data_IF_726019167725
#
_entry.id   IF_726019167725
#
_cell.length_a   1.000
_cell.length_b   1.000
_cell.length_c   1.000
_cell.angle_alpha   90.00
_cell.angle_beta   90.00
_cell.angle_gamma   90.00
#
_symmetry.space_group_name_H-M   'P 1'
#
loop_
_entity.id
_entity.type
_entity.pdbx_description
1 polymer ?
#
# COMPACT_ATOMS: atom_id res chain seq x y z
N UNK A 1 14.23 23.44 -18.80
CA UNK A 1 14.52 21.48 -19.69
C UNK A 1 13.11 20.87 -18.81
N UNK A 2 12.24 20.76 -19.84
CA UNK A 2 11.00 19.89 -18.88
C UNK A 2 10.80 18.46 -19.15
N UNK A 3 11.26 17.29 -18.15
CA UNK A 3 11.29 16.17 -18.06
C UNK A 3 9.71 15.52 -18.34
N UNK A 4 8.94 15.43 -19.27
CA UNK A 4 7.83 14.65 -19.54
C UNK A 4 8.06 13.12 -19.65
N UNK A 5 7.32 12.88 -18.63
CA UNK A 5 7.07 11.06 -18.87
C UNK A 5 6.64 10.75 -20.21
N UNK A 6 6.95 9.47 -20.49
CA UNK A 6 6.97 8.92 -22.24
C UNK A 6 5.42 8.71 -21.38
N UNK A 7 4.20 9.48 -22.97
CA UNK A 7 3.29 9.57 -22.95
C UNK A 7 2.39 7.86 -23.39
N UNK A 8 1.18 7.51 -22.34
CA UNK A 8 0.35 6.48 -22.57
C UNK A 8 -0.19 6.44 -23.87
N UNK A 9 -0.19 5.94 -25.04
CA UNK A 9 -0.98 6.13 -26.06
C UNK A 9 -2.48 5.57 -25.99
N UNK A 10 -3.45 6.40 -25.72
CA UNK A 10 -4.61 5.45 -25.88
C UNK A 10 -5.01 4.02 -26.51
N UNK A 11 -5.36 3.42 -25.58
CA UNK A 11 -6.14 2.05 -25.89
C UNK A 11 -7.14 2.06 -26.98
N UNK A 12 -7.21 1.81 -28.07
CA UNK A 12 -8.67 1.65 -28.66
C UNK A 12 -9.52 0.46 -28.24
N UNK A 13 -10.84 0.82 -27.80
CA UNK A 13 -11.62 -0.35 -27.43
C UNK A 13 -11.78 -0.84 -28.54
N UNK A 14 -11.66 -2.23 -29.03
CA UNK A 14 -12.57 -2.99 -30.15
C UNK A 14 -13.78 -3.98 -29.26
N UNK A 15 -14.66 -3.50 -29.48
CA UNK A 15 -15.52 -4.76 -28.58
C UNK A 15 -15.96 -5.80 -29.62
N UNK A 16 -15.68 -6.88 -29.12
CA UNK A 16 -15.60 -7.76 -29.87
C UNK A 16 -16.90 -8.70 -29.16
N UNK A 17 -18.20 -8.80 -29.89
CA UNK A 17 -19.13 -9.32 -29.80
C UNK A 17 -18.88 -11.12 -29.29
N UNK A 18 -19.10 -11.27 -28.37
CA UNK A 18 -19.42 -13.34 -28.27
C UNK A 18 -20.17 -13.96 -28.35
N UNK A 19 -21.22 -14.84 -28.99
CA UNK A 19 -22.19 -15.31 -29.15
C UNK A 19 -22.43 -15.82 -27.61
N UNK A 20 -23.86 -15.81 -27.65
CA UNK A 20 -24.99 -16.65 -26.76
C UNK A 20 -24.80 -18.07 -26.61
N UNK A 21 -24.50 -18.84 -25.78
CA UNK A 21 -25.05 -20.28 -26.03
C UNK A 21 -25.35 -20.65 -24.46
N UNK A 22 -27.04 -20.99 -24.29
CA UNK A 22 -27.36 -21.71 -23.00
C UNK A 22 -27.12 -23.20 -22.95
N UNK A 23 -26.67 -23.27 -21.62
CA UNK A 23 -26.76 -24.52 -21.32
C UNK A 23 -26.88 -24.94 -20.07
N UNK A 24 -28.43 -24.97 -19.05
CA UNK A 24 -28.90 -25.01 -17.98
C UNK A 24 -28.66 -26.63 -17.72
N UNK A 25 -27.65 -26.05 -16.12
CA UNK A 25 -27.54 -27.24 -14.87
C UNK A 25 -27.68 -26.57 -13.90
N UNK A 26 -28.91 -26.80 -13.00
CA UNK A 26 -29.16 -26.43 -11.49
C UNK A 26 -28.30 -27.42 -10.82
N UNK A 27 -27.78 -26.86 -9.72
CA UNK A 27 -27.04 -27.80 -8.45
C UNK A 27 -28.18 -26.49 -7.62
N UNK A 28 -28.80 -27.29 -6.67
CA UNK A 28 -28.94 -26.79 -5.30
C UNK A 28 -28.20 -27.12 -4.40
N UNK A 29 -27.75 -25.72 -3.75
CA UNK A 29 -26.78 -25.92 -2.68
C UNK A 29 -27.36 -25.05 -1.58
N UNK A 30 -27.96 -25.58 -0.09
CA UNK A 30 -28.26 -24.90 0.55
C UNK A 30 -27.30 -24.19 1.70
N UNK A 31 -27.90 -22.77 1.70
CA UNK A 31 -27.45 -21.91 1.88
C UNK A 31 -27.64 -21.86 3.55
N UNK A 32 -26.06 -21.82 4.36
CA UNK A 32 -25.88 -21.42 5.39
C UNK A 32 -25.98 -19.82 5.87
N UNK A 33 -26.71 -19.42 6.10
CA UNK A 33 -26.59 -18.15 7.17
C UNK A 33 -25.44 -18.64 8.21
N UNK A 34 -24.52 -17.46 8.18
CA UNK A 34 -23.27 -17.45 9.37
C UNK A 34 -23.52 -15.44 9.29
N UNK A 35 -24.66 -15.31 10.65
CA UNK A 35 -24.24 -13.76 11.15
C UNK A 35 -23.37 -13.96 12.26
N UNK A 36 -22.60 -13.33 12.55
CA UNK A 36 -21.63 -13.21 12.97
C UNK A 36 -20.87 -12.14 13.12
N UNK A 37 -21.26 -11.05 13.89
CA UNK A 37 -20.07 -9.90 14.28
C UNK A 37 -18.77 -10.04 14.59
N UNK A 38 -17.74 -9.57 13.95
CA UNK A 38 -15.97 -10.22 14.47
C UNK A 38 -15.33 -8.91 15.10
N UNK A 39 -15.74 -9.57 16.66
CA UNK A 39 -14.89 -9.06 18.11
C UNK A 39 -13.71 -9.44 18.27
N UNK A 40 -12.83 -8.45 18.27
CA UNK A 40 -11.34 -8.36 18.13
C UNK A 40 -10.99 -8.99 19.51
N UNK A 41 -10.25 -10.03 19.42
CA UNK A 41 -9.33 -10.68 20.65
C UNK A 41 -8.24 -9.79 20.51
N UNK A 42 -7.96 -9.05 21.69
CA UNK A 42 -6.59 -8.35 22.28
C UNK A 42 -5.52 -9.44 22.70
N UNK A 43 -4.25 -9.16 21.88
CA UNK A 43 -3.25 -9.80 22.63
C UNK A 43 -2.53 -10.21 23.42
N UNK A 44 -3.48 -9.89 24.53
CA UNK A 44 -3.12 -10.67 26.32
C UNK A 44 -3.80 -12.14 26.61
N UNK A 45 -4.04 -12.36 26.30
CA UNK A 45 -4.66 -13.68 26.29
C UNK A 45 -4.35 -15.20 25.47
N UNK A 46 -2.86 -14.96 24.94
CA UNK A 46 -2.66 -16.13 24.20
C UNK A 46 -0.86 -16.35 24.71
N UNK A 47 -0.44 -16.27 26.27
CA UNK A 47 0.30 -17.15 26.80
C UNK A 47 0.11 -19.02 26.83
N UNK A 48 -0.07 -19.69 26.33
CA UNK A 48 -0.21 -20.83 26.54
C UNK A 48 -0.73 -21.89 25.89
N UNK A 49 -0.52 -22.26 24.01
CA UNK A 49 -0.67 -23.03 23.55
C UNK A 49 0.63 -23.45 22.74
N UNK A 50 1.38 -24.48 23.29
CA UNK A 50 2.13 -25.86 22.74
C UNK A 50 1.67 -26.31 21.58
N UNK A 51 2.00 -26.08 20.26
CA UNK A 51 1.60 -26.89 19.43
C UNK A 51 0.32 -26.49 18.20
N UNK A 52 0.32 -25.37 17.99
CA UNK A 52 -0.56 -24.49 16.82
C UNK A 52 0.18 -25.12 15.34
N UNK A 53 -0.84 -25.19 14.63
CA UNK A 53 -0.73 -25.26 13.23
C UNK A 53 0.16 -24.02 12.54
N UNK A 54 1.04 -23.89 12.18
CA UNK A 54 1.48 -22.62 11.90
C UNK A 54 1.07 -22.18 10.60
N UNK A 55 -0.08 -22.82 9.72
CA UNK A 55 -1.13 -22.14 8.83
C UNK A 55 -2.26 -21.35 9.41
N UNK A 56 -2.39 -21.65 10.26
CA UNK A 56 -3.23 -20.78 11.22
C UNK A 56 -3.18 -19.53 11.59
N UNK A 57 -1.97 -19.05 11.65
CA UNK A 57 -0.72 -17.68 12.36
C UNK A 57 -1.07 -17.12 10.72
N UNK A 58 -0.96 -17.57 9.81
CA UNK A 58 -0.77 -16.81 8.36
C UNK A 58 -2.47 -16.11 7.96
N UNK A 59 -3.26 -16.73 8.57
CA UNK A 59 -4.32 -16.58 8.15
C UNK A 59 -4.76 -15.22 8.93
N UNK A 60 -4.20 -14.65 9.96
CA UNK A 60 -4.67 -13.68 11.05
C UNK A 60 -3.72 -12.48 10.51
N UNK A 61 -2.80 -13.01 9.76
CA UNK A 61 -1.81 -11.65 9.18
C UNK A 61 -2.22 -11.31 8.06
N UNK A 62 -2.98 -11.50 7.26
CA UNK A 62 -3.66 -10.87 6.30
C UNK A 62 -4.00 -9.74 6.27
N UNK A 63 -3.25 -8.49 5.85
CA UNK A 63 -3.73 -7.16 5.63
C UNK A 63 -5.10 -7.00 5.07
N UNK A 64 -6.26 -6.46 5.67
CA UNK A 64 -7.38 -5.86 4.72
C UNK A 64 -7.81 -4.39 5.03
N UNK A 65 -8.58 -3.77 4.46
CA UNK A 65 -8.90 -2.43 4.05
C UNK A 65 -7.85 -1.48 3.27
N UNK A 66 -7.91 -0.69 3.81
CA UNK A 66 -7.03 0.74 3.10
C UNK A 66 -5.92 0.73 4.44
N UNK A 67 -4.73 0.85 3.47
CA UNK A 67 -3.34 1.28 4.41
C UNK A 67 -2.70 1.85 3.58
N UNK A 68 -1.97 3.72 4.21
CA UNK A 68 -2.12 4.50 4.33
C UNK A 68 -0.28 4.23 4.08
N UNK A 69 0.04 4.50 2.70
CA UNK A 69 1.86 4.67 2.50
C UNK A 69 2.21 6.20 3.20
N UNK A 70 2.77 6.09 4.26
CA UNK A 70 2.50 7.53 5.59
C UNK A 70 2.90 8.19 5.14
N UNK A 71 3.43 9.89 4.64
CA UNK A 71 4.55 10.52 4.25
C UNK A 71 5.75 10.55 5.52
N UNK A 72 6.51 10.77 5.03
CA UNK A 72 7.78 11.10 6.34
C UNK A 72 8.34 12.20 6.89
N UNK A 73 8.10 12.64 7.99
CA UNK A 73 7.39 14.54 7.77
C UNK A 73 8.71 15.22 8.31
N UNK A 74 9.20 16.40 7.88
CA UNK A 74 10.34 16.75 7.87
C UNK A 74 10.34 18.16 8.24
N UNK A 75 11.51 18.65 8.48
CA UNK A 75 11.52 20.18 8.81
C UNK A 75 12.02 21.30 8.08
N UNK A 76 12.02 22.29 7.82
CA UNK A 76 12.73 23.23 6.86
C UNK A 76 13.81 23.00 6.27
N UNK A 77 14.62 22.45 7.51
CA UNK A 77 16.04 22.33 7.21
C UNK A 77 16.48 20.57 6.81
N UNK A 78 15.26 20.30 6.14
CA UNK A 78 15.11 18.91 5.50
C UNK A 78 15.13 17.56 6.79
N UNK A 79 15.61 17.62 7.83
CA UNK A 79 15.52 16.59 8.90
C UNK A 79 14.72 16.47 9.47
N UNK A 80 14.44 15.04 9.33
CA UNK A 80 13.41 14.42 9.97
C UNK A 80 12.31 14.48 11.03
N UNK A 81 11.20 14.95 10.76
CA UNK A 81 10.49 15.71 12.32
C UNK A 81 9.63 14.09 12.92
N UNK A 82 10.03 13.58 13.84
CA UNK A 82 9.51 12.76 14.11
C UNK A 82 8.11 13.08 15.12
N UNK A 83 8.11 14.16 15.75
CA UNK A 83 7.18 14.59 16.64
C UNK A 83 6.02 14.68 16.01
N UNK A 84 5.89 14.39 14.84
CA UNK A 84 4.52 14.75 13.92
C UNK A 84 3.81 13.45 13.72
N UNK A 85 4.72 12.45 13.87
CA UNK A 85 4.63 10.94 13.76
C UNK A 85 3.07 10.72 14.52
N UNK A 86 2.70 11.30 15.93
CA UNK A 86 1.72 11.01 16.48
C UNK A 86 0.51 11.45 15.89
N UNK A 87 0.79 12.70 15.09
CA UNK A 87 -0.36 13.87 14.92
C UNK A 87 -1.04 12.81 13.42
N UNK A 88 0.39 12.70 12.48
CA UNK A 88 -0.47 11.87 11.47
C UNK A 88 -0.97 10.52 11.90
N UNK A 89 -0.43 9.56 12.69
CA UNK A 89 -1.31 8.33 12.85
C UNK A 89 -2.52 8.69 13.61
N UNK A 90 -2.98 9.94 14.44
CA UNK A 90 -4.59 10.11 14.90
C UNK A 90 -5.17 10.42 13.53
N UNK A 91 -5.19 11.23 12.46
CA UNK A 91 -5.35 11.71 11.43
C UNK A 91 -5.84 10.71 10.89
N UNK A 92 -4.93 9.49 10.56
CA UNK A 92 -5.35 8.96 9.22
C UNK A 92 -6.54 7.38 10.39
N UNK A 93 -6.42 7.35 11.59
CA UNK A 93 -7.41 6.71 11.98
C UNK A 93 -8.83 7.69 12.06
N UNK A 94 -9.02 8.81 12.47
CA UNK A 94 -10.02 9.73 12.70
C UNK A 94 -10.63 9.16 10.75
N UNK A 95 -9.79 9.11 9.73
CA UNK A 95 -10.16 8.92 8.57
C UNK A 95 -10.68 7.08 8.74
N UNK A 96 -10.59 6.59 9.42
CA UNK A 96 -11.13 5.10 9.29
C UNK A 96 -9.71 4.33 8.57
N UNK A 97 -8.72 4.91 8.39
CA UNK A 97 -7.55 3.85 7.92
C UNK A 97 -6.84 2.88 8.47
N UNK A 98 -7.11 1.53 8.24
CA UNK A 98 -6.61 0.84 9.14
C UNK A 98 -5.42 0.49 9.00
N UNK A 99 -4.39 0.81 8.68
CA UNK A 99 -2.90 0.23 8.70
C UNK A 99 -2.42 1.79 8.02
N UNK A 100 -1.14 1.85 8.74
CA UNK A 100 0.23 2.43 8.04
C UNK A 100 1.70 1.52 7.47
N UNK A 101 1.69 1.70 6.29
CA UNK A 101 2.77 1.48 4.88
C UNK A 101 3.63 2.12 5.77
N UNK A 102 4.96 2.24 5.98
CA UNK A 102 5.85 3.60 6.87
C UNK A 102 7.39 3.66 5.89
N UNK A 103 7.76 4.39 5.59
CA UNK A 103 9.27 3.97 5.17
C UNK A 103 9.25 3.94 3.46
N UNK A 104 8.18 3.43 2.60
CA UNK A 104 8.19 2.96 1.06
C UNK A 104 8.13 4.22 0.30
N UNK A 105 7.81 3.98 -0.84
CA UNK A 105 7.94 5.22 -1.61
C UNK A 105 7.17 6.71 -1.48
N UNK A 106 6.72 6.48 -1.10
CA UNK A 106 5.44 8.02 -0.60
C UNK A 106 6.56 8.44 1.07
N UNK A 107 6.81 7.63 1.23
CA UNK A 107 7.56 7.93 3.00
C UNK A 107 9.04 8.36 2.63
N UNK A 108 9.39 8.75 1.30
CA UNK A 108 11.14 9.24 0.42
C UNK A 108 12.17 8.01 1.17
N UNK A 109 11.76 6.62 1.52
CA UNK A 109 12.47 5.89 1.83
C UNK A 109 13.97 5.90 0.92
N UNK A 110 14.39 6.46 -0.56
CA UNK A 110 15.70 6.34 -1.00
C UNK A 110 16.27 7.71 -0.71
N UNK A 111 15.88 8.65 0.09
CA UNK A 111 16.48 9.98 0.34
C UNK A 111 16.24 10.03 2.03
N UNK A 112 16.15 8.58 2.39
CA UNK A 112 16.21 8.53 4.37
C UNK A 112 17.62 7.85 4.26
N UNK A 113 18.40 7.88 5.78
CA UNK A 113 19.35 7.41 6.06
C UNK A 113 18.69 6.02 6.64
N UNK A 114 19.42 5.05 6.64
CA UNK A 114 18.92 3.64 7.57
C UNK A 114 18.79 3.91 8.80
N UNK A 115 19.29 4.69 9.31
CA UNK A 115 19.67 5.64 10.83
C UNK A 115 17.92 6.53 11.08
N UNK A 116 18.08 6.98 10.02
CA UNK A 116 16.55 8.02 9.77
C UNK A 116 15.34 7.25 10.04
N UNK A 117 15.62 6.04 9.12
CA UNK A 117 14.18 4.86 9.20
C UNK A 117 13.87 3.92 10.12
N UNK A 118 15.15 3.95 10.80
CA UNK A 118 14.98 3.07 12.01
C UNK A 118 14.57 3.80 13.01
N UNK A 119 14.62 5.28 13.54
CA UNK A 119 14.25 6.00 14.12
C UNK A 119 12.69 6.21 14.07
N UNK A 120 12.37 6.46 12.31
CA UNK A 120 11.41 6.63 11.69
C UNK A 120 10.13 5.40 12.42
N UNK A 121 10.41 3.93 12.44
CA UNK A 121 9.93 3.44 12.55
C UNK A 121 9.50 2.88 13.85
N UNK A 122 10.42 3.11 14.90
CA UNK A 122 10.43 3.55 16.75
C UNK A 122 8.86 4.51 17.13
N UNK A 123 9.23 6.12 15.94
CA UNK A 123 8.04 6.71 16.51
C UNK A 123 6.37 6.04 16.31
N UNK A 124 6.71 6.01 14.80
CA UNK A 124 5.47 4.82 14.06
C UNK A 124 4.78 3.74 15.13
N UNK A 125 5.95 2.55 15.69
CA UNK A 125 4.66 1.55 16.27
C UNK A 125 4.36 1.95 17.67
N UNK A 126 4.89 2.98 18.51
CA UNK A 126 4.36 3.96 19.06
C UNK A 126 2.67 4.45 18.68
N UNK A 127 2.59 5.18 17.95
CA UNK A 127 1.82 6.04 17.04
C UNK A 127 0.80 5.23 16.25
N UNK A 128 1.10 4.29 16.00
CA UNK A 128 0.33 3.18 15.33
C UNK A 128 -0.81 2.32 16.53
N UNK A 129 0.16 1.94 17.61
CA UNK A 129 -0.17 1.06 18.34
C UNK A 129 -1.41 1.92 19.34
N UNK A 130 -0.95 2.95 19.49
CA UNK A 130 -2.04 3.90 19.95
C UNK A 130 -3.06 3.90 19.46
N UNK A 131 -3.54 3.83 18.04
CA UNK A 131 -4.27 4.71 17.36
C UNK A 131 -5.05 3.35 16.91
N UNK A 132 -4.77 2.02 17.30
CA UNK A 132 -5.16 0.79 16.84
C UNK A 132 -5.17 0.04 15.40
N UNK A 133 -3.99 0.76 14.47
CA UNK A 133 -3.76 0.76 13.27
C UNK A 133 -2.52 -0.51 13.21
N UNK A 134 -2.53 -1.57 12.55
CA UNK A 134 -1.49 -2.14 11.71
C UNK A 134 -0.08 -1.52 11.09
N UNK A 135 0.97 -1.57 11.93
CA UNK A 135 2.03 -1.07 11.24
C UNK A 135 3.13 -1.93 10.48
N UNK A 136 3.07 -1.35 8.95
CA UNK A 136 3.74 -2.16 7.92
C UNK A 136 5.21 -1.52 8.17
N UNK A 137 6.30 -1.82 8.41
CA UNK A 137 7.63 -1.21 8.19
C UNK A 137 8.08 -1.85 6.80
N UNK A 138 8.39 -0.78 5.93
CA UNK A 138 9.19 -0.90 4.52
C UNK A 138 10.80 -1.24 5.04
N UNK A 139 11.44 -1.92 4.77
CA UNK A 139 13.04 -2.15 4.89
C UNK A 139 13.70 -2.67 3.54
N UNK A 140 13.18 -2.31 2.80
CA UNK A 140 13.96 -2.20 1.27
C UNK A 140 14.83 -1.41 1.34
N UNK A 141 16.23 -2.08 0.86
CA UNK A 141 17.44 -1.26 0.55
C UNK A 141 18.09 -2.36 -0.78
N UNK A 142 19.36 -1.10 -0.83
CA UNK A 142 20.57 -1.42 -2.18
C UNK A 142 21.02 -2.56 -1.28
N UNK A 143 21.57 -2.07 0.34
CA UNK A 143 22.74 -2.82 1.21
C UNK A 143 22.01 -4.04 1.51
N UNK A 144 22.62 -5.22 1.62
CA UNK A 144 21.97 -6.14 2.51
C UNK A 144 22.32 -6.12 3.72
N UNK A 145 23.54 -5.66 4.80
CA UNK A 145 23.50 -5.28 6.00
C UNK A 145 22.37 -4.55 6.33
N UNK A 146 22.11 -3.07 5.80
CA UNK A 146 21.26 -1.97 6.05
C UNK A 146 19.77 -2.77 6.05
N UNK A 147 19.44 -3.31 4.86
CA UNK A 147 18.00 -3.74 4.58
C UNK A 147 17.98 -4.62 5.84
N UNK A 148 18.70 -5.87 6.52
CA UNK A 148 18.97 -6.54 7.78
C UNK A 148 19.09 -5.61 9.00
N UNK A 149 19.51 -4.46 9.24
CA UNK A 149 19.60 -3.62 10.41
C UNK A 149 17.95 -2.85 10.21
N UNK A 150 17.31 -2.67 9.63
CA UNK A 150 15.95 -2.09 9.13
C UNK A 150 14.69 -3.47 9.37
N UNK A 151 15.27 -4.86 9.64
CA UNK A 151 14.30 -6.19 9.59
C UNK A 151 14.37 -5.95 11.18
N UNK A 152 15.46 -5.76 11.58
CA UNK A 152 16.03 -5.87 12.88
C UNK A 152 14.92 -4.53 13.94
N UNK A 153 15.35 -3.16 13.46
CA UNK A 153 14.70 -2.28 13.89
C UNK A 153 12.71 -2.35 13.75
N UNK A 154 12.71 -3.00 12.81
CA UNK A 154 11.24 -3.03 12.50
C UNK A 154 10.26 -4.02 13.37
N UNK A 155 11.24 -5.27 13.79
CA UNK A 155 10.85 -5.96 14.79
C UNK A 155 10.77 -5.76 16.29
N UNK A 156 11.71 -4.69 16.43
CA UNK A 156 12.24 -4.21 17.81
C UNK A 156 10.76 -2.79 17.71
N UNK A 157 10.72 -2.79 17.01
CA UNK A 157 9.62 -0.75 17.49
C UNK A 157 8.38 -1.73 17.02
N UNK A 158 7.68 -2.73 17.11
CA UNK A 158 6.71 -4.04 17.29
C UNK A 158 5.92 -3.35 15.49
N UNK A 159 6.64 -3.35 14.40
CA UNK A 159 5.58 -3.95 13.45
C UNK A 159 4.95 -5.03 13.41
N UNK A 160 4.05 -5.31 12.49
CA UNK A 160 3.26 -6.31 12.89
C UNK A 160 3.77 -6.94 11.64
N UNK A 161 4.21 -6.26 9.97
CA UNK A 161 4.49 -7.12 9.22
C UNK A 161 5.46 -5.62 8.88
N UNK A 162 6.96 -7.21 8.24
CA UNK A 162 7.91 -6.18 7.06
C UNK A 162 7.52 -6.21 5.60
N UNK A 163 8.23 -5.25 5.11
CA UNK A 163 7.44 -5.55 3.62
C UNK A 163 9.23 -4.84 2.55
N UNK A 164 9.70 -5.59 1.31
CA UNK A 164 10.47 -4.50 0.66
C UNK A 164 10.19 -4.47 -0.91
N UNK A 165 10.51 -4.01 -1.35
CA UNK A 165 10.45 -3.75 -2.81
C UNK A 165 12.06 -4.45 -3.31
N UNK A 166 12.16 -4.85 -4.76
CA UNK A 166 13.56 -5.77 -4.93
C UNK A 166 14.72 -4.03 -4.99
N UNK A 167 15.75 -4.43 -4.74
CA UNK A 167 17.02 -3.76 -5.44
C UNK A 167 17.24 -3.08 -6.43
N UNK A 168 17.36 -1.95 -6.95
CA UNK A 168 17.31 -1.11 -7.44
C UNK A 168 18.42 -0.69 -8.68
N UNK A 169 19.55 -0.88 -8.15
CA UNK A 169 20.96 -0.57 -9.01
C UNK A 169 20.95 -2.02 -9.61
N UNK A 170 21.98 -3.15 -8.52
CA UNK A 170 22.40 -4.43 -8.60
C UNK A 170 20.82 -5.37 -8.49
N UNK A 171 20.30 -5.32 -10.06
CA UNK A 171 18.92 -5.72 -10.04
C UNK A 171 19.26 -7.22 -10.37
N UNK A 172 17.83 -8.23 -9.27
CA UNK A 172 17.64 -9.82 -9.65
C UNK A 172 17.24 -10.00 -10.71
N UNK A 173 18.40 -10.92 -11.46
CA UNK A 173 18.07 -11.38 -13.01
C UNK A 173 16.95 -12.34 -12.94
N UNK A 174 15.77 -12.89 -12.08
CA UNK A 174 14.98 -13.22 -12.19
C UNK A 174 14.48 -13.18 -10.76
N UNK A 175 13.12 -14.34 -10.95
CA UNK A 175 12.26 -14.22 -9.60
C UNK A 175 12.94 -15.18 -8.35
N UNK A 176 13.52 -16.24 -9.16
CA UNK A 176 14.88 -17.27 -7.92
C UNK A 176 15.83 -16.00 -7.22
N UNK A 177 16.47 -15.49 -8.00
CA UNK A 177 17.52 -13.92 -7.49
C UNK A 177 16.98 -13.50 -6.50
N UNK A 178 15.79 -12.75 -6.74
CA UNK A 178 14.41 -11.97 -5.76
C UNK A 178 14.56 -12.96 -4.73
N UNK A 179 13.75 -13.74 -4.74
CA UNK A 179 13.63 -14.62 -3.59
C UNK A 179 14.95 -15.10 -2.96
N UNK A 180 16.04 -15.31 -3.00
CA UNK A 180 16.98 -15.55 -2.48
C UNK A 180 17.91 -14.43 -1.85
N UNK A 181 17.30 -12.69 -2.52
CA UNK A 181 17.88 -11.79 -1.34
C UNK A 181 16.97 -11.97 -0.76
N UNK A 182 15.52 -11.95 -0.88
CA UNK A 182 14.61 -11.65 0.34
C UNK A 182 14.75 -12.90 1.57
N UNK A 183 15.27 -14.34 1.21
CA UNK A 183 15.49 -15.02 2.20
C UNK A 183 16.99 -14.51 3.16
N UNK A 184 17.67 -13.82 2.28
CA UNK A 184 18.60 -13.19 3.22
C UNK A 184 18.44 -11.93 4.06
N UNK A 185 17.32 -11.24 3.49
CA UNK A 185 16.87 -9.83 3.96
C UNK A 185 16.40 -10.28 5.23
N UNK A 186 15.23 -11.08 4.95
CA UNK A 186 13.86 -11.68 6.35
C UNK A 186 14.82 -12.22 7.40
N UNK A 187 16.34 -12.76 7.33
CA UNK A 187 17.03 -13.89 7.91
C UNK A 187 17.10 -13.45 9.39
N UNK A 188 17.54 -12.13 9.92
CA UNK A 188 17.47 -11.57 11.14
C UNK A 188 16.07 -11.71 11.78
N UNK A 189 14.73 -11.81 11.76
CA UNK A 189 13.64 -12.35 12.37
C UNK A 189 12.89 -12.80 11.51
N UNK A 190 13.07 -14.39 11.24
CA UNK A 190 12.48 -15.06 10.54
C UNK A 190 10.87 -15.28 10.66
N UNK A 191 10.49 -14.86 11.87
CA UNK A 191 9.05 -14.97 12.68
C UNK A 191 8.32 -13.83 11.57
N UNK A 192 8.87 -12.76 11.27
CA UNK A 192 8.30 -11.65 11.27
C UNK A 192 6.91 -11.87 9.98
N UNK A 193 5.91 -11.44 9.37
CA UNK A 193 4.99 -11.78 7.91
C UNK A 193 6.09 -10.53 7.42
N UNK A 194 5.95 -11.21 5.97
CA UNK A 194 6.65 -10.27 4.66
C UNK A 194 5.69 -10.22 3.91
N UNK A 195 5.86 -9.18 2.83
CA UNK A 195 4.96 -8.72 1.76
C UNK A 195 6.00 -8.28 0.78
N UNK A 196 6.21 -9.29 -0.70
CA UNK A 196 6.92 -8.32 -1.28
C UNK A 196 6.16 -7.10 -1.65
N UNK A 197 7.33 -5.96 -2.14
CA UNK A 197 6.53 -4.79 -2.92
C UNK A 197 6.98 -4.35 -4.26
N UNK A 198 6.11 -4.88 -5.17
CA UNK A 198 6.11 -5.12 -6.65
C UNK A 198 5.42 -3.57 -7.22
N UNK A 199 6.54 -3.16 -7.44
CA UNK A 199 6.84 -1.47 -8.05
C UNK A 199 7.55 -1.49 -9.32
N UNK A 200 7.24 -1.96 -10.73
CA UNK A 200 8.48 -1.59 -11.64
C UNK A 200 8.63 -0.57 -11.88
N UNK A 201 7.73 0.29 -12.11
CA UNK A 201 8.13 1.85 -12.58
C UNK A 201 8.99 2.30 -11.79
N UNK A 202 9.33 2.10 -10.43
CA UNK A 202 10.48 3.26 -9.25
C UNK A 202 11.65 2.00 -9.35
N UNK A 203 11.47 0.45 -9.66
CA UNK A 203 12.71 -0.35 -9.24
C UNK A 203 13.45 -0.30 -10.57
N UNK A 204 12.64 -0.27 -11.37
CA UNK A 204 13.04 -0.92 -12.66
C UNK A 204 13.21 -2.72 -13.23
N UNK A 205 13.06 -3.16 -12.21
CA UNK A 205 12.43 -4.65 -12.12
C UNK A 205 11.67 -5.05 -12.54
N UNK A 206 11.11 -5.82 -13.52
CA UNK A 206 10.08 -6.62 -14.21
C UNK A 206 10.56 -7.80 -14.42
N UNK A 207 9.54 -8.87 -12.98
CA UNK A 207 9.84 -10.01 -13.27
C UNK A 207 8.59 -10.83 -12.78
N UNK A 208 8.48 -12.33 -13.63
CA UNK A 208 7.03 -13.01 -13.05
C UNK A 208 6.74 -12.86 -11.76
N UNK A 209 5.78 -11.78 -11.10
CA UNK A 209 5.31 -11.66 -9.85
C UNK A 209 4.60 -13.11 -9.70
N UNK A 210 4.05 -13.81 -9.98
CA UNK A 210 3.06 -15.39 -9.71
C UNK A 210 4.43 -16.53 -9.61
N UNK A 211 5.66 -16.28 -10.78
CA UNK A 211 6.60 -17.24 -9.98
C UNK A 211 7.32 -17.05 -9.13
N UNK A 212 7.91 -15.79 -8.67
CA UNK A 212 7.69 -14.66 -7.47
C UNK A 212 7.11 -15.72 -6.43
N UNK A 213 5.99 -15.55 -6.18
CA UNK A 213 5.11 -16.06 -5.05
C UNK A 213 5.13 -17.41 -4.70
N UNK A 214 5.18 -18.27 -6.23
CA UNK A 214 5.47 -19.77 -5.51
C UNK A 214 6.86 -20.11 -5.09
N UNK A 215 8.01 -19.82 -5.70
CA UNK A 215 8.80 -19.72 -4.77
C UNK A 215 9.72 -19.00 -3.43
N UNK A 216 8.80 -17.56 -2.79
CA UNK A 216 8.61 -17.57 -1.66
C UNK A 216 7.94 -17.67 -0.80
N UNK A 217 6.87 -18.46 -1.06
CA UNK A 217 5.98 -19.70 -0.37
C UNK A 217 6.30 -20.99 0.05
N UNK A 218 7.66 -21.17 -0.97
CA UNK A 218 8.12 -22.59 -0.47
C UNK A 218 8.97 -22.13 0.42
N UNK A 219 10.25 -20.87 0.13
CA UNK A 219 11.58 -20.88 0.80
C UNK A 219 11.42 -19.98 2.02
N UNK A 220 10.29 -18.96 1.85
CA UNK A 220 10.39 -17.74 3.09
C UNK A 220 9.10 -18.07 4.30
N UNK A 221 9.56 -18.61 4.78
CA UNK A 221 8.60 -19.44 5.89
C UNK A 221 7.11 -18.55 6.93
N UNK A 222 7.41 -17.34 6.50
CA UNK A 222 6.02 -16.09 6.85
C UNK A 222 6.05 -15.44 5.59
N UNK A 223 6.67 -15.57 4.19
CA UNK A 223 5.81 -15.01 3.28
C UNK A 223 3.99 -14.70 3.08
N UNK A 224 3.81 -13.71 3.11
CA UNK A 224 2.37 -13.33 3.11
C UNK A 224 1.30 -12.91 1.73
N UNK A 225 2.11 -12.04 1.31
CA UNK A 225 1.70 -11.70 0.01
C UNK A 225 2.34 -10.71 -0.57
N UNK A 226 2.00 -10.06 -1.74
CA UNK A 226 2.30 -9.14 -2.43
C UNK A 226 1.55 -7.54 -2.37
N UNK A 227 2.20 -6.39 -1.84
CA UNK A 227 1.78 -5.24 -2.67
C UNK A 227 2.12 -4.64 -3.97
N UNK A 228 1.01 -5.27 -4.75
CA UNK A 228 1.22 -4.87 -6.22
C UNK A 228 0.78 -3.36 -6.28
N UNK A 229 1.74 -2.32 -6.63
CA UNK A 229 1.72 -1.10 -7.56
C UNK A 229 2.34 -1.58 -9.12
N UNK A 230 1.96 -3.05 -9.79
CA UNK A 230 2.71 -2.65 -11.01
C UNK A 230 1.11 -2.45 -12.32
N UNK A 231 1.57 -2.25 -12.98
CA UNK A 231 0.16 -1.63 -13.94
C UNK A 231 -0.38 -2.72 -15.44
N UNK A 232 0.71 -4.30 -14.71
CA UNK A 232 0.66 -5.50 -16.05
C UNK A 232 -1.11 -5.75 -15.37
N UNK A 233 -1.95 -5.62 -15.49
CA UNK A 233 -3.08 -6.40 -15.46
C UNK A 233 -3.08 -7.77 -15.38
N UNK A 234 -2.47 -8.38 -16.75
CA UNK A 234 -2.43 -10.05 -16.43
C UNK A 234 -1.62 -10.35 -15.29
N UNK A 235 -0.78 -9.73 -14.94
CA UNK A 235 -0.02 -10.20 -14.15
C UNK A 235 -0.94 -10.27 -12.56
N UNK A 236 -1.77 -8.96 -12.68
CA UNK A 236 -2.53 -8.85 -11.24
C UNK A 236 -3.85 -9.82 -10.85
N UNK A 237 -4.47 -10.59 -12.03
CA UNK A 237 -4.99 -11.59 -12.44
C UNK A 237 -4.74 -12.95 -11.55
N UNK A 238 -3.24 -13.46 -12.75
CA UNK A 238 -2.29 -14.24 -12.33
C UNK A 238 -2.22 -14.58 -10.61
N UNK A 239 -1.51 -13.48 -9.82
CA UNK A 239 -0.97 -13.33 -8.87
C UNK A 239 -2.78 -14.20 -7.91
N UNK A 240 -3.58 -13.17 -8.14
CA UNK A 240 -5.16 -13.38 -7.80
C UNK A 240 -5.62 -14.73 -7.34
N UNK A 241 -5.23 -15.48 -8.73
CA UNK A 241 -5.57 -16.74 -8.96
C UNK A 241 -4.81 -17.44 -8.81
N UNK A 242 -3.39 -17.40 -8.38
CA UNK A 242 -2.65 -18.22 -8.04
C UNK A 242 -2.91 -19.10 -7.17
N UNK A 243 -2.83 -20.35 -7.24
CA UNK A 243 -2.97 -21.70 -6.17
C UNK A 243 -4.11 -21.36 -5.38
N UNK A 244 -5.28 -20.62 -5.76
CA UNK A 244 -6.00 -20.29 -5.02
C UNK A 244 -6.89 -19.26 -4.42
N UNK A 245 -6.16 -18.35 -4.38
CA UNK A 245 -6.11 -16.85 -3.66
C UNK A 245 -4.56 -17.05 -2.11
N UNK A 246 -3.80 -18.18 -2.53
CA UNK A 246 -3.22 -18.46 -1.53
C UNK A 246 -1.88 -17.43 -0.31
N UNK A 247 -1.96 -16.17 -1.65
CA UNK A 247 -1.31 -14.87 -1.39
C UNK A 247 -1.85 -14.16 -1.23
N UNK A 248 -2.40 -13.02 -0.12
CA UNK A 248 -2.51 -11.57 0.07
C UNK A 248 -1.79 -10.89 -0.90
N UNK A 249 -3.10 -10.39 -1.90
CA UNK A 249 -2.44 -9.27 -2.72
C UNK A 249 -2.95 -8.18 -2.42
N UNK A 250 -2.32 -7.18 -1.87
CA UNK A 250 -2.94 -5.66 -1.38
C UNK A 250 -2.40 -4.15 -2.82
N UNK A 251 -3.32 -3.65 -3.12
CA UNK A 251 -3.70 -3.36 -4.48
C UNK A 251 -2.67 -1.85 -4.42
N UNK A 252 -2.09 -1.04 -5.00
CA UNK A 252 -0.90 -0.20 -4.77
C UNK A 252 -1.49 0.98 -5.62
N UNK A 253 -2.48 0.83 -6.45
CA UNK A 253 -2.50 2.34 -7.80
C UNK A 253 -4.24 2.55 -7.09
N UNK A 254 -3.75 3.66 -6.51
CA UNK A 254 -4.97 4.24 -6.18
C UNK A 254 -6.30 4.77 -6.77
N UNK A 255 -6.09 5.30 -8.23
CA UNK A 255 -6.78 5.75 -9.30
C UNK A 255 -7.41 4.43 -9.90
N UNK A 256 -7.10 3.64 -9.27
CA UNK A 256 -7.60 2.49 -10.13
C UNK A 256 -8.14 1.37 -8.85
N UNK A 257 -8.29 1.62 -7.40
CA UNK A 257 -8.62 0.85 -6.50
C UNK A 257 -9.96 -0.09 -6.86
N UNK A 258 -11.02 0.37 -7.63
CA UNK A 258 -12.60 -0.75 -8.04
C UNK A 258 -11.69 -1.73 -8.76
N UNK A 259 -10.94 -1.27 -9.89
CA UNK A 259 -10.32 -2.72 -10.71
C UNK A 259 -9.94 -3.73 -9.72
N UNK A 260 -8.63 -3.14 -8.54
CA UNK A 260 -8.07 -3.87 -7.89
C UNK A 260 -9.26 -4.76 -6.91
N UNK A 261 -10.02 -4.11 -6.32
CA UNK A 261 -11.51 -4.89 -5.66
C UNK A 261 -12.22 -6.03 -6.63
N UNK A 262 -12.15 -5.62 -8.09
CA UNK A 262 -13.35 -6.37 -9.06
C UNK A 262 -12.49 -7.71 -9.87
N UNK A 263 -11.24 -7.46 -9.35
CA UNK A 263 -10.25 -8.90 -9.29
C UNK A 263 -10.07 -10.00 -8.34
N UNK A 264 -10.25 -9.07 -7.11
CA UNK A 264 -10.01 -9.64 -5.83
C UNK A 264 -8.97 -9.69 -5.02
N UNK A 265 -8.54 -8.26 -5.16
CA UNK A 265 -7.66 -7.99 -3.93
C UNK A 265 -8.07 -7.73 -2.73
N UNK A 266 -7.76 -8.36 -1.82
CA UNK A 266 -8.27 -8.24 -0.23
C UNK A 266 -7.86 -6.97 0.51
N UNK A 267 -7.35 -6.28 0.20
CA UNK A 267 -6.66 -4.69 0.77
C UNK A 267 -5.92 -3.87 -0.53
N UNK A 268 -5.71 -2.46 0.04
CA UNK A 268 -4.96 -1.36 -0.67
C UNK A 268 -4.35 -1.12 -0.01
N UNK A 269 -2.37 -0.40 -0.37
CA UNK A 269 -1.77 0.38 -0.02
C UNK A 269 -1.86 1.72 -0.87
N UNK A 270 -2.21 3.03 -0.70
CA UNK A 270 -1.83 4.16 -1.26
C UNK A 270 -1.49 5.27 -0.32
N UNK A 271 -0.93 6.56 -1.78
CA UNK A 271 -0.58 7.27 -0.75
C UNK A 271 -1.56 8.57 -0.80
N UNK A 272 -2.62 8.63 -1.69
CA UNK A 272 -3.85 9.39 -1.13
C UNK A 272 -4.62 9.09 -0.17
N UNK A 273 -4.61 8.02 0.23
CA UNK A 273 -5.55 7.24 1.64
C UNK A 273 -4.90 8.79 2.53
N UNK A 274 -3.57 9.16 2.50
CA UNK A 274 -4.18 9.87 4.08
C UNK A 274 -4.62 11.17 4.10
N UNK A 275 -5.07 11.34 2.79
CA UNK A 275 -6.20 12.77 3.27
C UNK A 275 -7.01 12.72 2.28
N UNK A 276 -7.47 11.44 1.69
CA UNK A 276 -8.79 10.93 0.49
C UNK A 276 -9.15 9.35 1.26
N UNK A 277 -9.00 8.88 2.50
CA UNK A 277 -9.88 7.85 2.59
C UNK A 277 -11.01 7.66 2.84
N UNK A 278 -11.50 8.84 3.19
CA UNK A 278 -13.03 8.19 2.90
C UNK A 278 -13.19 8.32 1.61
N UNK A 279 -13.22 9.24 0.89
CA UNK A 279 -13.50 8.86 -0.79
C UNK A 279 -13.30 7.21 -1.08
N UNK A 280 -12.60 6.52 -0.72
CA UNK A 280 -12.20 4.86 -1.01
C UNK A 280 -12.52 4.11 -0.57
N UNK A 281 -13.09 4.55 0.86
CA UNK A 281 -13.98 3.88 1.47
C UNK A 281 -15.25 3.91 0.93
N UNK A 282 -15.74 4.81 0.29
CA UNK A 282 -17.11 5.03 -0.22
C UNK A 282 -16.88 4.18 -1.84
N UNK A 283 -15.98 3.94 -2.27
CA UNK A 283 -15.82 3.13 -3.39
C UNK A 283 -15.82 1.70 -3.37
N UNK A 284 -15.27 1.28 -1.92
CA UNK A 284 -15.10 -0.04 -1.51
C UNK A 284 -16.92 -0.44 -0.74
N UNK A 285 -17.40 0.48 -0.17
CA UNK A 285 -18.81 0.48 -0.08
C UNK A 285 -20.14 0.22 -1.18
N UNK A 286 -19.89 1.31 -2.40
CA UNK A 286 -20.60 0.99 -3.25
C UNK A 286 -20.87 -0.15 -4.36
N UNK A 287 -19.01 -0.75 -4.14
CA UNK A 287 -18.38 -1.98 -5.05
C UNK A 287 -19.11 -3.58 -4.28
N UNK A 288 -19.23 -3.13 -2.61
CA UNK A 288 -19.72 -4.55 -1.90
C UNK A 288 -21.44 -4.70 -1.79
N UNK A 289 -21.59 -3.29 -2.23
CA UNK A 289 -23.50 -3.11 -2.15
C UNK A 289 -23.76 -3.63 -3.73
N UNK A 290 -22.72 -3.79 -4.17
CA UNK A 290 -23.01 -4.21 -6.06
C UNK A 290 -23.70 -2.47 -6.69
N UNK A 291 -23.44 -1.82 -6.64
CA UNK A 291 -23.51 -0.09 -7.21
C UNK A 291 -22.18 0.10 -7.93
N UNK A 292 -22.21 -0.98 -9.21
CA UNK A 292 -20.91 -0.16 -9.87
C UNK A 292 -20.68 1.32 -10.39
N UNK A 293 -22.08 1.89 -10.81
CA UNK A 293 -22.12 3.14 -11.14
C UNK A 293 -22.20 3.98 -10.10
N UNK A 294 -22.22 4.18 -8.79
CA UNK A 294 -21.64 4.95 -7.68
C UNK A 294 -20.04 4.56 -7.83
N UNK A 295 -19.81 2.91 -7.76
CA UNK A 295 -18.23 3.15 -7.71
C UNK A 295 -17.47 4.02 -8.37
N UNK A 296 -17.55 3.48 -10.04
CA UNK A 296 -17.33 3.84 -11.48
C UNK A 296 -17.41 5.80 -10.81
N UNK A 297 -18.11 6.15 -10.72
CA UNK A 297 -18.69 7.64 -10.38
C UNK A 297 -17.33 8.54 -9.16
N UNK A 298 -17.41 7.60 -7.94
CA UNK A 298 -16.18 8.10 -7.16
C UNK A 298 -14.87 7.95 -7.24
N UNK A 299 -14.62 6.47 -8.56
CA UNK A 299 -13.42 6.44 -8.80
C UNK A 299 -12.69 7.06 -9.29
N UNK A 300 -13.60 8.01 -10.20
CA UNK A 300 -13.42 8.97 -11.65
C UNK A 300 -13.01 10.53 -10.87
N UNK A 301 -13.70 10.51 -9.91
CA UNK A 301 -13.22 11.78 -8.60
C UNK A 301 -11.57 11.08 -8.32
N UNK A 302 -11.40 10.31 -7.70
CA UNK A 302 -9.60 9.65 -7.00
C UNK A 302 -8.97 9.78 -8.52
N UNK A 303 -9.53 9.51 -9.68
CA UNK A 303 -8.63 9.93 -11.02
C UNK A 303 -8.67 11.33 -11.46
N UNK A 304 -9.39 11.81 -11.23
CA UNK A 304 -9.16 13.45 -11.01
C UNK A 304 -8.07 14.06 -10.62
N UNK A 305 -8.97 13.88 -9.50
CA UNK A 305 -7.67 14.21 -7.84
C UNK A 305 -5.87 13.89 -8.41
N UNK A 306 -5.81 12.52 -8.75
CA UNK A 306 -4.34 11.91 -9.20
C UNK A 306 -3.64 12.69 -10.18
N UNK A 307 -4.70 13.32 -11.44
CA UNK A 307 -4.43 14.11 -12.89
C UNK A 307 -3.96 15.00 -12.17
N UNK A 308 -4.53 15.90 -11.23
CA UNK A 308 -4.20 17.12 -10.85
C UNK A 308 -3.03 16.91 -10.41
N UNK A 309 -2.76 16.07 -9.35
CA UNK A 309 -1.59 16.12 -8.87
C UNK A 309 -0.15 15.83 -9.67
N UNK A 310 -0.64 15.37 -10.46
CA UNK A 310 0.72 14.62 -11.77
C UNK A 310 0.87 16.27 -12.36
N UNK A 311 -0.14 16.84 -12.33
CA UNK A 311 0.53 18.61 -13.20
C UNK A 311 1.60 19.14 -12.34
N UNK A 312 1.46 19.35 -11.28
CA UNK A 312 2.16 19.54 -9.69
C UNK A 312 3.66 19.66 -9.41
N UNK A 313 4.02 17.88 -9.86
CA UNK A 313 4.86 16.76 -9.12
C UNK A 313 3.94 16.14 -7.97
N UNK A 314 4.05 14.92 -8.18
CA UNK A 314 2.73 14.31 -7.44
C UNK A 314 3.39 14.65 -5.94
N UNK A 315 4.21 14.08 -5.30
CA UNK A 315 4.41 13.61 -3.94
C UNK A 315 4.94 15.42 -3.13
N UNK A 316 5.45 16.62 -3.72
CA UNK A 316 5.15 17.53 -2.78
C UNK A 316 3.86 17.90 -3.16
N UNK A 317 3.32 18.08 -4.00
CA UNK A 317 1.59 18.21 -4.22
C UNK A 317 1.05 17.31 -2.84
N UNK A 318 1.31 16.31 -3.08
CA UNK A 318 0.59 15.11 -1.66
C UNK A 318 0.78 15.80 -0.01
N UNK A 319 1.88 16.36 0.04
CA UNK A 319 2.20 17.04 1.23
C UNK A 319 2.09 18.64 1.32
N UNK A 320 1.76 19.07 0.51
CA UNK A 320 1.07 20.01 1.03
C UNK A 320 -0.76 20.06 0.61
N UNK A 321 -1.39 18.97 0.34
CA UNK A 321 -2.25 18.63 0.75
C UNK A 321 -2.53 18.05 1.85
N UNK A 322 -1.90 17.24 2.22
CA UNK A 322 -1.28 16.83 4.07
C UNK A 322 -1.60 18.60 4.54
N UNK A 323 -0.88 19.38 4.78
CA UNK A 323 -0.92 20.58 5.27
C UNK A 323 -2.24 21.38 4.86
N UNK A 324 -3.14 21.20 3.82
CA UNK A 324 -4.01 21.73 3.55
C UNK A 324 -5.52 21.32 4.11
N UNK A 325 -5.27 20.11 5.08
CA UNK A 325 -6.35 18.71 5.53
C UNK A 325 -5.70 19.24 6.90
N UNK A 326 -4.53 20.16 7.56
CA UNK A 326 -4.37 20.13 8.60
C UNK A 326 -3.29 19.42 9.05
N UNK A 327 -2.99 18.29 8.89
CA UNK A 327 -1.31 18.05 9.40
C UNK A 327 -0.25 18.09 8.74
N UNK A 328 0.89 19.10 8.66
CA UNK A 328 1.51 19.57 7.78
C UNK A 328 2.80 18.49 8.13
N UNK A 329 2.81 17.78 6.73
CA UNK A 329 4.13 16.83 7.10
C UNK A 329 5.39 17.36 6.63
N UNK A 330 5.36 19.04 6.19
CA UNK A 330 6.41 19.64 5.65
C UNK A 330 7.36 19.56 4.40
N UNK A 331 8.87 19.79 4.18
CA UNK A 331 8.77 19.74 2.60
C UNK A 331 8.97 18.00 2.43
N UNK A 332 9.17 18.33 1.19
CA UNK A 332 10.25 16.60 0.19
C UNK A 332 11.68 17.42 0.54
N UNK A 333 12.40 16.04 0.14
CA UNK A 333 13.83 15.73 0.19
C UNK A 333 14.44 16.21 -0.91
N UNK A 334 15.30 17.03 -1.19
CA UNK A 334 15.88 17.15 -2.55
C UNK A 334 16.50 15.96 -2.88
N UNK A 335 16.57 15.18 -4.24
CA UNK A 335 15.91 16.45 -5.26
C UNK A 335 14.73 16.65 -5.71
N UNK A 336 14.02 16.68 -4.64
CA UNK A 336 12.55 16.79 -5.16
C UNK A 336 12.76 18.20 -4.52
N UNK A 337 11.42 19.21 -5.50
CA UNK A 337 11.31 20.39 -4.77
C UNK A 337 9.83 20.87 -4.15
N UNK A 338 9.80 21.19 -3.69
CA UNK A 338 8.86 22.06 -2.41
C UNK A 338 7.66 22.36 -3.54
N UNK A 339 6.96 22.80 -3.48
CA UNK A 339 6.01 23.94 -4.30
C UNK A 339 6.00 25.35 -3.91
N UNK A 340 6.47 26.05 -5.10
CA UNK A 340 5.81 27.70 -4.24
C UNK A 340 4.97 28.37 -3.72
N UNK A 341 4.84 29.49 -2.75
CA UNK A 341 3.56 29.33 -2.38
C UNK A 341 2.31 29.52 -3.17
N UNK A 342 2.92 30.36 -4.47
CA UNK A 342 1.72 30.84 -5.37
C UNK A 342 1.21 29.44 -6.08
N UNK A 343 2.23 28.01 -6.27
CA UNK A 343 1.30 26.95 -6.72
C UNK A 343 0.51 26.31 -5.45
N UNK A 344 0.88 26.25 -4.45
CA UNK A 344 -0.36 25.61 -3.37
C UNK A 344 -1.21 26.50 -3.11
N UNK A 345 -1.32 27.93 -3.40
CA UNK A 345 -2.79 28.90 -3.52
C UNK A 345 -3.84 28.54 -4.87
N UNK A 346 -2.90 28.05 -6.07
CA UNK A 346 -3.43 27.81 -7.26
C UNK A 346 -4.03 26.29 -7.11
N UNK A 347 -3.28 25.43 -6.17
CA UNK A 347 -3.67 23.85 -6.04
C UNK A 347 -4.75 23.81 -5.19
N UNK A 348 -5.23 24.54 -4.07
CA UNK A 348 -5.92 24.96 -3.27
C UNK A 348 -7.31 25.02 -4.03
N UNK A 349 -7.30 26.58 -5.13
CA UNK A 349 -8.32 26.63 -5.95
C UNK A 349 -8.78 25.66 -6.71
N UNK A 350 -7.99 24.80 -7.36
CA UNK A 350 -8.32 23.55 -7.81
C UNK A 350 -8.90 22.39 -7.56
N UNK A 351 -8.47 22.58 -6.27
CA UNK A 351 -9.36 21.11 -5.04
C UNK A 351 -10.52 21.85 -4.75
N UNK A 352 -10.42 23.23 -4.51
CA UNK A 352 -11.78 23.38 -3.98
C UNK A 352 -13.14 23.41 -5.64
N UNK A 353 -12.50 24.00 -6.62
CA UNK A 353 -13.43 24.13 -7.83
C UNK A 353 -13.64 22.13 -8.10
N UNK A 354 -12.87 21.09 -7.68
CA UNK A 354 -13.21 20.29 -7.50
C UNK A 354 -14.46 19.55 -6.62
N UNK A 355 -14.43 20.45 -5.46
CA UNK A 355 -15.00 19.97 -4.38
C UNK A 355 -14.58 18.82 -3.41
N UNK A 356 -13.11 19.37 -3.74
CA UNK A 356 -12.19 17.81 -3.19
C UNK A 356 -12.40 17.85 -1.50
N UNK A 357 -12.69 19.18 -0.43
CA UNK A 357 -12.80 18.88 0.48
C UNK A 357 -14.50 18.32 1.29
N UNK A 358 -14.86 18.82 0.54
CA UNK A 358 -16.87 17.86 1.28
C UNK A 358 -16.31 16.55 0.76
N UNK A 359 -15.53 15.40 -0.07
CA UNK A 359 -15.82 14.30 -0.67
C UNK A 359 -14.62 13.71 -0.01
N UNK A 360 -13.57 14.66 0.33
CA UNK A 360 -11.87 13.68 0.52
C UNK A 360 -11.62 13.50 2.35
N UNK A 361 -12.25 14.69 3.27
CA UNK A 361 -12.03 14.48 4.45
C UNK A 361 -13.40 14.44 5.25
N UNK A 362 -14.66 14.16 4.95
CA UNK A 362 -16.18 14.10 5.43
C UNK A 362 -16.61 13.06 4.91
#
# INVERSE_FOLDING_TARGET
>A
MSSAWPGTRPATLVLTRLGSNSTDKKVEGKACKAGGGYGFARRSQLTGCQGGDPTADIIWMKLDGLIAAAHTPMHDDFSVNYERVPAQAEHLAKLGVRGVFVGGTTGECQSLTTGERQKLFEAWGSAARNNGQHFVAHVGHNSLPDAQALVRAASGSGADVISAMAPTFFKPANAEALCDWFVEVTRPAPEMPFYFYDIPLMTGVTLDTREFIDLAKERLPRFVGVKFSNFDDDMLQACVRNKGGSASILYGIDQRLLHGLSVGCQGAVGSTYNFAAPLYRRIQAAFDEGDLDAAKALQAKSAGMIKLFMEYDYLPTAKAVMALVGVDCGPVRPPLHRLSPASVDQLQRDLDAMGFFDWAVN
#
